data_IF_170425904950
#
_entry.id   IF_170425904950
#
_cell.length_a   1.000
_cell.length_b   1.000
_cell.length_c   1.000
_cell.angle_alpha   90.00
_cell.angle_beta   90.00
_cell.angle_gamma   90.00
#
_symmetry.space_group_name_H-M   'P 1'
#
loop_
_entity.id
_entity.type
_entity.pdbx_description
1 polymer ?
#
# COMPACT_ATOMS: atom_id res chain seq x y z
N UNK A 1 1.36 -19.79 8.33
CA UNK A 1 2.09 -18.35 7.58
C UNK A 1 1.97 -17.99 6.22
N UNK A 2 2.77 -19.07 5.61
CA UNK A 2 2.76 -18.71 4.24
C UNK A 2 1.64 -18.78 3.31
N UNK A 3 0.41 -19.97 3.97
CA UNK A 3 -0.68 -19.92 3.50
C UNK A 3 -1.98 -19.14 3.16
N UNK A 4 -1.65 -18.04 4.26
CA UNK A 4 -2.66 -16.84 4.92
C UNK A 4 -1.76 -16.49 3.82
N UNK A 5 -0.42 -16.07 4.20
CA UNK A 5 0.05 -14.89 3.32
C UNK A 5 -0.33 -14.76 1.68
N UNK A 6 -0.26 -16.22 0.91
CA UNK A 6 -0.14 -16.00 -0.22
C UNK A 6 -2.05 -15.63 -0.69
N UNK A 7 -2.88 -16.03 0.27
CA UNK A 7 -4.15 -15.88 0.27
C UNK A 7 -4.47 -14.73 0.40
N UNK A 8 -3.75 -13.61 1.13
CA UNK A 8 -4.05 -12.20 1.26
C UNK A 8 -3.61 -11.58 -0.39
N UNK A 9 -2.53 -12.15 -0.27
CA UNK A 9 -1.74 -11.46 -1.87
C UNK A 9 -2.76 -11.70 -2.88
N UNK A 10 -3.30 -13.22 -3.05
CA UNK A 10 -4.86 -13.30 -3.68
C UNK A 10 -5.98 -12.31 -4.10
N UNK A 11 -6.06 -12.06 -2.79
CA UNK A 11 -7.29 -11.36 -2.64
C UNK A 11 -7.03 -9.57 -3.02
N UNK A 12 -5.76 -9.52 -2.69
CA UNK A 12 -5.53 -8.00 -3.13
C UNK A 12 -5.48 -8.36 -5.12
N UNK A 13 -4.82 -9.17 -5.66
CA UNK A 13 -4.79 -9.33 -7.16
C UNK A 13 -6.49 -9.68 -7.90
N UNK A 14 -7.22 -10.26 -6.98
CA UNK A 14 -8.59 -10.10 -7.23
C UNK A 14 -9.35 -8.88 -7.29
N UNK A 15 -8.76 -7.76 -6.40
CA UNK A 15 -9.58 -6.54 -6.15
C UNK A 15 -9.11 -6.10 -7.12
N UNK A 16 -8.05 -5.68 -7.33
CA UNK A 16 -6.97 -4.89 -8.48
C UNK A 16 -7.59 -5.50 -10.23
N UNK A 17 -8.02 -6.71 -10.12
CA UNK A 17 -8.57 -7.53 -11.43
C UNK A 17 -9.68 -6.93 -11.33
N UNK A 18 -10.93 -6.69 -10.60
CA UNK A 18 -12.30 -6.18 -10.64
C UNK A 18 -12.13 -4.73 -10.98
N UNK A 19 -11.48 -3.91 -10.73
CA UNK A 19 -11.06 -2.52 -10.54
C UNK A 19 -10.73 -2.59 -11.98
N UNK A 20 -10.06 -3.25 -12.75
CA UNK A 20 -9.39 -3.20 -14.19
C UNK A 20 -10.38 -3.28 -15.21
N UNK A 21 -11.39 -4.81 -14.96
CA UNK A 21 -12.32 -5.32 -15.23
C UNK A 21 -13.65 -4.13 -15.57
N UNK A 22 -14.04 -3.21 -14.86
CA UNK A 22 -14.43 -2.17 -14.75
C UNK A 22 -14.02 -1.10 -15.47
N UNK A 23 -13.01 -0.81 -15.79
CA UNK A 23 -12.41 0.41 -16.84
C UNK A 23 -11.49 1.32 -16.12
N UNK A 24 -10.62 0.65 -14.99
CA UNK A 24 -10.37 1.97 -14.12
C UNK A 24 -8.90 2.27 -14.88
N UNK A 25 -8.25 3.82 -15.07
CA UNK A 25 -7.29 3.81 -15.17
C UNK A 25 -6.20 4.27 -14.51
N UNK A 26 -6.82 5.01 -13.22
CA UNK A 26 -6.22 5.48 -11.96
C UNK A 26 -6.59 4.79 -10.70
N UNK A 27 -5.99 4.09 -10.28
CA UNK A 27 -5.89 2.91 -8.78
C UNK A 27 -5.39 3.75 -7.84
N UNK A 28 -6.48 4.22 -7.21
CA UNK A 28 -5.72 4.05 -5.18
C UNK A 28 -5.93 2.88 -4.46
N UNK A 29 -4.85 2.24 -3.49
CA UNK A 29 -4.52 1.51 -3.08
C UNK A 29 -4.89 1.89 -1.10
N UNK A 30 -5.72 1.26 -0.52
CA UNK A 30 -5.49 1.37 0.96
C UNK A 30 -5.37 -0.08 1.31
N UNK A 31 -4.60 -0.32 2.09
CA UNK A 31 -3.81 -1.16 2.97
C UNK A 31 -3.37 -1.21 4.79
N UNK A 32 -4.26 -1.79 5.07
CA UNK A 32 -3.94 -1.69 6.82
C UNK A 32 -2.72 -1.72 7.10
N UNK A 33 -2.26 -2.72 6.67
CA UNK A 33 -0.28 -3.23 7.16
C UNK A 33 0.46 -2.64 5.95
N UNK A 34 1.48 -2.33 6.29
CA UNK A 34 2.75 -1.95 4.88
C UNK A 34 3.06 -2.76 4.00
N UNK A 35 2.64 -2.35 2.59
CA UNK A 35 3.50 -3.42 1.58
C UNK A 35 4.82 -3.39 1.53
N UNK A 36 5.40 -2.56 1.76
CA UNK A 36 6.64 -2.85 1.68
C UNK A 36 7.87 -2.49 2.74
N UNK A 37 8.54 -3.51 2.81
CA UNK A 37 9.34 -3.84 4.04
C UNK A 37 10.46 -2.84 4.92
N UNK A 38 10.12 -2.97 5.98
CA UNK A 38 11.21 -1.91 6.71
C UNK A 38 11.95 -1.40 6.34
N UNK A 39 13.28 -2.08 5.52
CA UNK A 39 14.10 -1.98 4.66
C UNK A 39 13.75 -1.45 3.64
N UNK A 40 12.78 -1.00 2.73
CA UNK A 40 12.52 -0.96 1.27
C UNK A 40 12.67 -2.14 0.86
N UNK A 41 12.81 -2.89 1.03
CA UNK A 41 12.82 -4.15 -0.01
C UNK A 41 11.02 -4.77 -0.39
N UNK A 42 11.47 -4.76 -1.51
CA UNK A 42 9.62 -5.00 -2.14
C UNK A 42 9.13 -6.24 -1.13
N UNK A 43 7.64 -6.33 -1.07
CA UNK A 43 7.50 -7.83 -0.82
C UNK A 43 6.17 -8.37 -1.96
N UNK A 44 5.48 -9.19 -1.44
CA UNK A 44 4.49 -9.32 -2.93
C UNK A 44 3.50 -8.69 -2.87
N UNK A 45 3.30 -7.81 -2.35
CA UNK A 45 2.45 -7.00 -2.25
C UNK A 45 2.44 -6.22 -3.46
N UNK A 46 3.99 -5.35 -2.71
CA UNK A 46 4.33 -4.27 -3.33
C UNK A 46 4.38 -4.55 -4.82
N UNK A 47 5.28 -5.64 -5.39
CA UNK A 47 5.32 -6.06 -6.04
C UNK A 47 4.09 -6.84 -6.94
N UNK A 48 2.43 -7.10 -6.51
CA UNK A 48 1.40 -6.67 -7.27
C UNK A 48 0.95 -5.60 -7.66
N UNK A 49 1.15 -4.81 -6.38
CA UNK A 49 1.06 -2.95 -7.10
C UNK A 49 1.35 -2.91 -7.78
N UNK A 50 2.54 -2.79 -7.69
CA UNK A 50 3.28 -2.13 -9.28
C UNK A 50 3.47 -2.94 -10.80
N UNK A 51 3.33 -3.89 -10.19
CA UNK A 51 2.75 -4.73 -11.87
C UNK A 51 1.27 -4.52 -12.38
N UNK A 52 0.47 -3.58 -11.56
CA UNK A 52 -0.54 -3.59 -11.95
C UNK A 52 -0.82 -2.25 -12.47
N UNK A 53 -1.63 -1.99 -14.10
CA UNK A 53 -1.96 -0.81 -14.41
C UNK A 53 -2.16 -0.18 -13.81
N UNK A 54 -2.13 1.75 -13.92
CA UNK A 54 -3.10 2.36 -13.56
C UNK A 54 -3.24 2.45 -11.92
N UNK A 55 -1.93 1.72 -10.68
CA UNK A 55 -1.97 2.00 -9.75
C UNK A 55 -0.77 3.38 -9.19
N UNK A 56 -0.98 4.38 -8.84
CA UNK A 56 -0.21 5.21 -8.97
C UNK A 56 0.05 5.29 -6.84
N UNK A 57 -1.03 4.92 -6.16
CA UNK A 57 -0.38 5.25 -4.78
C UNK A 57 -1.65 4.32 -3.37
N UNK A 58 -0.50 3.91 -2.96
CA UNK A 58 -0.87 3.01 -2.01
C UNK A 58 -0.80 3.88 -0.90
N UNK A 59 -1.58 3.90 0.23
CA UNK A 59 -1.75 4.60 1.30
C UNK A 59 -1.84 3.46 2.37
N UNK A 60 -1.64 3.39 3.53
CA UNK A 60 -1.27 2.25 4.39
C UNK A 60 -1.20 2.92 6.11
N UNK A 61 -1.13 1.73 7.00
CA UNK A 61 -1.90 1.98 8.15
C UNK A 61 -0.79 1.35 8.88
N UNK A 62 -1.16 1.30 10.46
CA UNK A 62 -0.55 0.19 10.92
C UNK A 62 0.61 0.33 12.48
N UNK A 63 1.79 1.18 11.40
CA UNK A 63 2.57 1.89 12.25
C UNK A 63 2.50 2.86 13.21
N UNK A 64 2.43 2.90 14.44
CA UNK A 64 2.07 3.99 15.44
C UNK A 64 3.26 4.38 16.21
N UNK A 65 3.27 5.40 17.09
CA UNK A 65 4.19 5.84 17.86
C UNK A 65 5.99 6.51 17.34
N UNK A 66 6.37 7.14 18.23
CA UNK A 66 7.11 8.22 17.93
C UNK A 66 7.94 7.34 16.91
N UNK A 67 8.42 6.07 16.50
CA UNK A 67 9.41 5.47 15.45
C UNK A 67 8.41 5.36 14.03
N UNK A 68 7.35 5.57 14.07
CA UNK A 68 6.45 4.98 12.83
C UNK A 68 6.77 5.64 11.70
N UNK A 69 7.30 6.64 11.68
CA UNK A 69 8.12 7.13 10.43
C UNK A 69 9.24 6.83 10.13
N UNK A 70 10.64 6.50 10.92
CA UNK A 70 10.97 6.03 10.37
C UNK A 70 11.53 4.55 10.14
N UNK A 71 10.37 3.83 10.79
CA UNK A 71 9.75 2.31 10.26
C UNK A 71 9.11 2.36 9.04
N UNK A 72 8.43 2.79 8.74
CA UNK A 72 7.23 3.09 7.46
C UNK A 72 8.33 3.24 5.71
N UNK A 73 8.04 2.56 5.52
CA UNK A 73 8.63 2.94 3.81
C UNK A 73 7.26 4.57 3.45
N UNK A 74 8.26 5.28 2.95
CA UNK A 74 7.51 6.55 2.53
C UNK A 74 8.30 7.25 1.73
N UNK A 75 6.93 7.01 0.00
CA UNK A 75 7.76 7.31 -1.10
C UNK A 75 7.66 6.34 -2.67
N UNK A 76 8.26 6.58 -3.72
CA UNK A 76 7.97 6.11 -4.69
C UNK A 76 8.70 4.57 -4.78
N UNK A 77 8.30 2.97 -4.93
CA UNK A 77 8.73 2.09 -5.99
C UNK A 77 7.87 1.55 -6.43
N UNK A 78 9.11 1.39 -7.57
CA UNK A 78 8.25 0.56 -8.55
C UNK A 78 7.26 1.10 -9.34
N UNK A 79 7.71 3.09 -9.29
CA UNK A 79 6.53 3.72 -10.05
C UNK A 79 4.76 4.20 -9.02
N UNK A 80 4.81 3.11 -7.66
CA UNK A 80 3.85 3.91 -6.66
C UNK A 80 4.40 4.39 -5.71
N UNK A 81 3.61 5.26 -5.50
CA UNK A 81 4.25 5.98 -4.47
C UNK A 81 3.14 5.81 -3.04
N UNK A 82 4.22 5.49 -1.81
CA UNK A 82 3.51 4.63 -0.23
C UNK A 82 3.44 6.18 0.53
N UNK A 83 2.47 5.92 1.44
CA UNK A 83 2.26 7.03 2.31
C UNK A 83 1.62 6.16 3.58
N UNK A 84 2.05 6.54 4.68
CA UNK A 84 1.66 6.28 5.78
C UNK A 84 0.69 7.09 6.58
N UNK A 85 -0.70 6.86 6.75
CA UNK A 85 -2.08 7.77 6.79
C UNK A 85 -2.20 7.42 8.14
N UNK A 86 -1.34 6.28 9.05
CA UNK A 86 -2.12 6.10 10.54
C UNK A 86 -1.65 7.67 11.32
N UNK A 87 -3.37 7.69 12.24
CA UNK A 87 -3.64 9.04 12.58
C UNK A 87 -2.55 10.11 13.43
N UNK A 88 -1.82 9.37 14.42
CA UNK A 88 -0.53 10.19 15.18
C UNK A 88 0.15 10.16 13.77
N UNK A 89 0.60 9.73 12.94
CA UNK A 89 1.48 9.94 12.12
C UNK A 89 1.25 10.98 11.20
N UNK A 90 0.03 11.71 11.39
CA UNK A 90 -0.30 12.53 10.57
C UNK A 90 -0.72 13.74 11.43
N UNK A 91 -0.37 13.74 12.69
CA UNK A 91 -0.91 14.72 13.82
C UNK A 91 -2.54 14.95 13.80
N UNK A 92 -3.23 13.57 13.85
CA UNK A 92 -4.62 13.74 14.06
C UNK A 92 -5.38 14.51 12.82
N UNK A 93 -4.66 14.78 11.51
CA UNK A 93 -5.44 15.56 10.85
C UNK A 93 -5.24 15.00 9.39
N UNK A 94 -6.66 14.86 8.90
CA UNK A 94 -6.93 14.15 7.55
C UNK A 94 -6.09 14.79 6.36
N UNK A 95 -5.61 13.52 6.24
CA UNK A 95 -4.31 13.76 4.73
C UNK A 95 -5.77 13.87 3.34
N UNK A 96 -5.49 15.13 2.63
CA UNK A 96 -6.42 15.14 1.48
C UNK A 96 -5.48 14.60 0.36
N UNK A 97 -6.39 13.09 0.11
CA UNK A 97 -5.93 12.23 -0.59
C UNK A 97 -7.18 12.91 -2.58
N UNK A 98 -6.38 13.18 -3.47
CA UNK A 98 -6.84 14.08 -4.62
C UNK A 98 -7.64 15.21 -4.79
#
# INVERSE_FOLDING_TARGET
>A
NQKIYAREVGRLQLSLQSALKAGATSILVMMHYPPVGEDGAPTEFSRVLSATPGVRLCVYGHLHGPSAHSRAFQGVLDGVEYRLVACDALDFTPLRIA
#
